data_IF_941209075249
#
_entry.id   IF_941209075249
#
_cell.length_a   1.000
_cell.length_b   1.000
_cell.length_c   1.000
_cell.angle_alpha   90.00
_cell.angle_beta   90.00
_cell.angle_gamma   90.00
#
_symmetry.space_group_name_H-M   'P 1'
#
loop_
_entity.id
_entity.type
_entity.pdbx_description
1 polymer ?
#
# COMPACT_ATOMS: atom_id res chain seq x y z
N UNK A 1 -25.30 50.42 24.59
CA UNK A 1 -24.00 49.92 25.11
C UNK A 1 -23.72 48.35 25.60
N UNK A 2 -24.80 47.57 26.03
CA UNK A 2 -25.03 46.42 26.25
C UNK A 2 -25.09 45.54 25.16
N UNK A 3 -25.49 45.72 24.66
CA UNK A 3 -25.65 44.83 23.37
C UNK A 3 -25.09 44.58 22.51
N UNK A 4 -23.56 45.43 22.36
CA UNK A 4 -22.32 44.67 21.80
C UNK A 4 -21.42 43.75 22.37
N UNK A 5 -21.49 43.74 23.75
CA UNK A 5 -20.66 42.74 24.65
C UNK A 5 -21.36 41.77 24.26
N UNK A 6 -23.04 40.81 24.02
CA UNK A 6 -23.49 39.97 23.86
C UNK A 6 -22.88 39.28 22.28
N UNK A 7 -22.98 39.85 21.58
CA UNK A 7 -22.47 39.41 20.36
C UNK A 7 -21.27 38.79 20.13
N UNK A 8 -19.97 40.05 21.05
CA UNK A 8 -18.69 39.44 21.24
C UNK A 8 -18.52 38.18 21.90
N UNK A 9 -19.31 37.78 22.82
CA UNK A 9 -19.08 36.76 23.29
C UNK A 9 -19.91 35.21 22.77
N UNK A 10 -20.55 35.58 21.88
CA UNK A 10 -21.02 34.41 21.26
C UNK A 10 -20.13 34.15 20.12
N UNK A 11 -19.45 34.85 19.49
CA UNK A 11 -18.20 34.56 18.29
C UNK A 11 -17.10 33.71 18.82
N UNK A 12 -16.77 34.10 20.54
CA UNK A 12 -15.87 33.57 20.98
C UNK A 12 -15.56 31.65 21.20
N UNK A 13 -17.17 31.71 21.87
CA UNK A 13 -17.42 30.50 22.17
C UNK A 13 -17.71 29.60 21.06
N UNK A 14 -17.64 30.37 19.78
CA UNK A 14 -17.99 28.90 18.52
C UNK A 14 -16.37 29.20 17.96
N UNK A 15 -16.01 29.19 18.07
CA UNK A 15 -14.14 29.56 17.16
C UNK A 15 -13.51 28.42 18.07
N UNK A 16 -13.69 28.43 19.98
CA UNK A 16 -13.22 27.23 21.14
C UNK A 16 -13.89 25.66 20.41
N UNK A 17 -14.95 25.55 20.55
CA UNK A 17 -15.53 24.24 20.01
C UNK A 17 -15.00 23.68 18.80
N UNK A 18 -14.96 24.72 17.64
CA UNK A 18 -14.28 23.86 16.87
C UNK A 18 -13.24 23.54 16.50
N UNK A 19 -12.33 24.16 17.19
CA UNK A 19 -10.88 23.59 17.21
C UNK A 19 -10.65 22.50 18.24
N UNK A 20 -11.75 22.47 19.70
CA UNK A 20 -11.91 20.93 20.83
C UNK A 20 -11.96 19.99 19.05
N UNK A 21 -12.67 20.33 18.53
CA UNK A 21 -13.91 18.75 17.94
C UNK A 21 -12.12 18.39 16.94
N UNK A 22 -11.62 19.56 15.88
CA UNK A 22 -10.63 18.72 15.34
C UNK A 22 -10.02 17.85 16.08
N UNK A 23 -9.52 18.88 16.97
CA UNK A 23 -8.29 17.74 18.23
C UNK A 23 -8.41 16.33 18.93
N UNK A 24 -10.24 16.24 18.82
CA UNK A 24 -10.71 15.40 19.17
C UNK A 24 -10.75 13.72 18.19
N UNK A 25 -11.00 14.39 17.05
CA UNK A 25 -10.93 13.01 16.08
C UNK A 25 -9.17 12.85 15.28
N UNK A 26 -8.35 13.15 16.40
CA UNK A 26 -7.03 12.21 16.00
C UNK A 26 -6.88 10.76 16.04
N UNK A 27 -7.90 10.19 15.37
CA UNK A 27 -7.92 9.14 15.15
C UNK A 27 -6.54 8.90 14.23
N UNK A 28 -6.01 7.83 14.03
CA UNK A 28 -5.27 7.49 13.17
C UNK A 28 -5.93 7.69 11.68
N UNK A 29 -5.08 8.64 10.73
CA UNK A 29 -5.20 8.36 9.92
C UNK A 29 -5.13 7.67 8.88
N UNK A 30 -6.09 6.79 8.67
CA UNK A 30 -6.42 5.47 7.75
C UNK A 30 -5.91 6.22 6.70
N UNK A 31 -4.77 6.11 5.90
CA UNK A 31 -4.44 6.97 4.42
C UNK A 31 -5.41 5.91 3.65
N UNK A 32 -6.31 6.82 3.04
CA UNK A 32 -7.19 6.35 1.69
C UNK A 32 -6.58 5.14 0.74
N UNK A 33 -7.21 4.58 0.56
CA UNK A 33 -6.22 3.39 -0.55
C UNK A 33 -6.23 4.17 -2.00
N UNK A 34 -5.45 4.20 -2.41
CA UNK A 34 -4.64 4.86 -3.37
C UNK A 34 -5.37 4.74 -4.90
N UNK A 35 -6.31 4.11 -4.91
CA UNK A 35 -6.47 3.35 -6.37
C UNK A 35 -5.92 2.94 -7.36
N UNK A 36 -4.60 3.59 -7.63
CA UNK A 36 -3.37 3.95 -8.46
C UNK A 36 -3.37 1.96 -8.35
N UNK A 37 -3.79 2.01 -9.86
CA UNK A 37 -3.34 0.39 -10.13
C UNK A 37 -1.41 0.02 -10.06
N UNK A 38 -1.10 -0.60 -9.61
CA UNK A 38 0.12 -1.25 -9.21
C UNK A 38 0.77 -1.00 -8.16
N UNK A 39 0.01 -0.47 -7.31
CA UNK A 39 0.32 0.34 -5.87
C UNK A 39 -0.03 -0.96 -4.85
N UNK A 40 1.42 -2.13 -5.28
CA UNK A 40 0.83 -3.25 -3.95
C UNK A 40 0.87 -2.89 -2.67
N UNK A 41 1.31 -1.44 -2.00
CA UNK A 41 1.37 -1.64 -0.92
C UNK A 41 0.59 -0.65 -0.10
N UNK A 42 -0.30 0.08 -0.94
CA UNK A 42 -1.19 1.15 -0.41
C UNK A 42 -0.24 2.37 0.20
N UNK A 43 1.00 2.34 -0.64
CA UNK A 43 1.31 3.83 -0.28
C UNK A 43 1.43 4.92 -1.23
N UNK A 44 0.74 4.62 -1.98
CA UNK A 44 0.29 5.90 -3.19
C UNK A 44 1.92 6.13 -4.37
N UNK A 45 2.56 5.06 -4.59
CA UNK A 45 3.75 5.33 -5.50
C UNK A 45 3.30 3.78 -6.06
N UNK A 46 3.49 4.20 -7.50
CA UNK A 46 3.18 3.09 -8.22
C UNK A 46 4.77 1.69 -8.26
N UNK A 47 4.16 0.25 -7.75
CA UNK A 47 5.37 -0.29 -7.73
C UNK A 47 5.34 -1.42 -8.92
N UNK A 48 5.84 -2.34 -9.23
CA UNK A 48 6.39 -3.19 -10.21
C UNK A 48 6.84 -4.36 -10.27
N UNK A 49 5.81 -5.64 -10.77
CA UNK A 49 5.79 -6.19 -10.63
C UNK A 49 6.77 -7.44 -11.98
N UNK A 50 8.18 -8.12 -11.43
CA UNK A 50 8.73 -8.34 -12.23
C UNK A 50 8.22 -10.40 -12.55
N UNK A 51 8.42 -10.52 -13.40
CA UNK A 51 8.20 -12.25 -13.59
C UNK A 51 9.71 -12.43 -13.86
N UNK A 52 10.13 -13.47 -13.54
CA UNK A 52 11.21 -14.60 -13.50
C UNK A 52 11.58 -16.47 -13.54
N UNK A 53 10.21 -16.35 -14.64
CA UNK A 53 9.92 -18.10 -14.53
C UNK A 53 11.59 -18.98 -14.16
N UNK A 54 12.30 -18.47 -14.80
CA UNK A 54 13.59 -19.03 -14.87
C UNK A 54 14.64 -18.91 -13.99
N UNK A 55 14.21 -18.29 -13.38
CA UNK A 55 14.48 -17.94 -12.11
C UNK A 55 15.00 -19.36 -11.10
N UNK A 56 16.05 -19.08 -10.06
CA UNK A 56 16.01 -20.87 -9.17
C UNK A 56 16.06 -20.33 -7.93
N UNK A 57 15.13 -21.52 -7.64
CA UNK A 57 14.74 -20.66 -6.22
C UNK A 57 14.81 -22.62 -5.06
N UNK A 58 15.51 -21.85 -3.76
CA UNK A 58 15.97 -23.21 -3.19
C UNK A 58 16.84 -24.29 -3.99
N UNK A 59 17.61 -24.05 -4.80
CA UNK A 59 18.27 -24.87 -5.31
C UNK A 59 18.20 -25.45 -6.84
N UNK A 60 16.84 -24.70 -6.90
CA UNK A 60 15.78 -25.76 -8.72
C UNK A 60 15.90 -24.75 -9.71
N UNK A 61 16.59 -24.84 -10.75
CA UNK A 61 16.59 -24.11 -11.94
C UNK A 61 15.58 -24.07 -12.39
N UNK A 62 14.70 -23.08 -13.13
CA UNK A 62 13.07 -22.85 -13.45
C UNK A 62 12.30 -23.01 -12.05
N UNK A 63 12.42 -22.79 -11.10
CA UNK A 63 11.29 -22.60 -9.99
C UNK A 63 10.26 -21.81 -10.68
N UNK A 64 11.18 -20.62 -10.51
CA UNK A 64 10.51 -19.32 -10.83
C UNK A 64 10.09 -18.31 -9.69
N UNK A 65 10.10 -16.90 -9.81
CA UNK A 65 9.77 -16.15 -8.94
C UNK A 65 9.10 -14.93 -9.25
N UNK A 66 8.45 -14.26 -7.98
CA UNK A 66 7.82 -12.74 -9.16
C UNK A 66 8.79 -12.12 -8.24
N UNK A 67 9.20 -10.75 -8.47
CA UNK A 67 10.06 -9.78 -7.69
C UNK A 67 8.96 -8.69 -7.76
N UNK A 68 8.37 -8.25 -6.60
CA UNK A 68 7.87 -6.45 -6.45
C UNK A 68 8.68 -6.18 -5.98
N UNK A 69 9.10 -4.90 -6.54
CA UNK A 69 10.36 -3.64 -6.31
C UNK A 69 9.17 -1.97 -5.77
N UNK A 70 9.30 -2.01 -4.54
CA UNK A 70 8.08 -0.56 -4.46
C UNK A 70 8.89 0.57 -4.97
N UNK A 71 7.80 1.10 -5.39
CA UNK A 71 7.80 2.80 -5.48
C UNK A 71 8.06 3.79 -4.56
N UNK A 72 8.35 4.47 -4.68
CA UNK A 72 9.12 6.05 -3.88
C UNK A 72 8.16 7.19 -4.54
N UNK A 73 8.25 8.37 -4.08
CA UNK A 73 8.43 9.80 -4.69
C UNK A 73 9.60 9.83 -5.58
N UNK A 74 10.76 9.21 -5.45
CA UNK A 74 12.07 9.59 -5.97
C UNK A 74 11.92 8.07 -7.64
N UNK A 75 10.94 7.64 -7.36
CA UNK A 75 10.89 6.25 -8.59
C UNK A 75 10.75 4.97 -8.03
N UNK A 76 11.36 3.60 -8.91
CA UNK A 76 11.17 2.82 -7.76
C UNK A 76 12.70 2.08 -7.23
N UNK A 77 12.57 1.86 -5.89
CA UNK A 77 14.06 1.98 -4.83
C UNK A 77 13.98 0.18 -5.08
N UNK A 78 15.49 0.03 -5.49
CA UNK A 78 15.48 -1.39 -5.66
C UNK A 78 16.12 -2.55 -4.53
N UNK A 79 16.68 -1.37 -3.18
CA UNK A 79 16.49 -2.02 -1.88
C UNK A 79 14.97 -2.76 -1.22
N UNK A 80 14.19 -1.91 -1.45
CA UNK A 80 12.67 -2.06 -1.08
C UNK A 80 12.01 -3.00 -2.26
N UNK A 81 12.05 -4.49 -1.90
CA UNK A 81 11.42 -5.50 -2.44
C UNK A 81 11.22 -6.68 -2.04
N UNK A 82 10.01 -7.31 -2.37
CA UNK A 82 9.63 -8.61 -2.01
C UNK A 82 9.85 -9.69 -3.07
N UNK A 83 10.25 -10.86 -2.81
CA UNK A 83 10.50 -11.65 -3.90
C UNK A 83 9.18 -12.67 -3.13
N UNK A 84 8.59 -13.62 -4.59
CA UNK A 84 7.65 -14.26 -4.29
C UNK A 84 7.48 -16.00 -4.97
N UNK A 85 7.50 -16.82 -4.25
CA UNK A 85 7.34 -18.09 -4.92
C UNK A 85 6.65 -18.99 -4.70
N UNK A 86 7.32 -20.24 -4.94
CA UNK A 86 6.54 -21.86 -4.17
C UNK A 86 7.36 -21.87 -2.98
N UNK A 87 8.39 -21.21 -2.66
CA UNK A 87 8.82 -21.10 -1.00
C UNK A 87 8.61 -20.37 -0.16
N UNK A 88 7.58 -19.38 -0.69
CA UNK A 88 7.31 -18.29 0.37
C UNK A 88 5.76 -19.06 1.49
N UNK A 89 5.60 -18.16 2.41
CA UNK A 89 4.60 -18.88 3.74
C UNK A 89 3.02 -18.19 2.80
N UNK A 90 2.42 -19.29 2.60
CA UNK A 90 1.33 -19.24 2.24
C UNK A 90 0.73 -19.15 0.98
N UNK A 91 1.84 -19.62 -0.12
CA UNK A 91 1.74 -20.28 -1.39
C UNK A 91 1.51 -21.98 -1.23
N UNK A 92 0.54 -22.06 -2.18
CA UNK A 92 1.01 -23.27 -1.94
C UNK A 92 1.94 -24.14 -3.03
N UNK A 93 2.45 -25.37 -2.89
CA UNK A 93 3.44 -25.99 -3.50
C UNK A 93 4.70 -26.31 -2.86
N UNK A 94 5.85 -26.60 -3.58
CA UNK A 94 7.30 -26.69 -3.32
C UNK A 94 7.60 -26.06 -4.56
N UNK A 95 8.59 -25.66 -4.58
CA UNK A 95 9.61 -25.34 -5.54
C UNK A 95 10.08 -26.30 -6.02
N UNK A 96 9.78 -26.77 -7.82
CA UNK A 96 10.27 -27.97 -8.15
C UNK A 96 11.09 -27.33 -9.71
N UNK A 97 12.17 -27.90 -9.87
CA UNK A 97 12.56 -27.73 -11.43
C UNK A 97 11.65 -27.64 -12.51
N UNK A 98 11.70 -26.12 -13.08
CA UNK A 98 10.59 -26.28 -14.41
C UNK A 98 9.24 -25.93 -13.70
N UNK A 99 9.26 -25.27 -12.87
CA UNK A 99 7.89 -25.26 -12.50
C UNK A 99 7.38 -23.55 -13.21
N UNK A 100 8.14 -22.94 -13.40
CA UNK A 100 8.34 -21.56 -14.55
C UNK A 100 7.19 -20.68 -12.99
N UNK A 101 7.34 -21.02 -12.36
CA UNK A 101 6.23 -19.69 -11.55
C UNK A 101 6.66 -18.64 -11.77
N UNK A 102 5.57 -17.60 -11.95
CA UNK A 102 5.25 -16.34 -12.18
C UNK A 102 5.62 -15.99 -13.97
N UNK A 103 5.59 -17.41 -14.80
CA UNK A 103 5.29 -17.27 -16.22
C UNK A 103 4.82 -16.49 -17.03
N UNK A 104 3.39 -16.11 -15.77
CA UNK A 104 2.17 -15.28 -16.60
C UNK A 104 1.90 -14.33 -15.10
N UNK A 105 2.21 -13.21 -15.43
CA UNK A 105 1.23 -12.12 -14.31
C UNK A 105 0.40 -11.57 -14.62
N UNK A 106 -1.14 -11.56 -14.02
CA UNK A 106 -1.55 -10.55 -14.25
C UNK A 106 -2.19 -9.97 -12.50
N UNK A 107 -2.65 -8.41 -12.69
CA UNK A 107 -3.20 -7.14 -11.01
C UNK A 107 -4.33 -7.55 -11.10
N UNK A 108 -4.66 -7.04 -10.15
CA UNK A 108 -6.44 -6.28 -10.03
C UNK A 108 -6.59 -5.98 -8.67
N UNK A 109 -7.66 -5.28 -8.17
CA UNK A 109 -7.82 -5.05 -6.67
C UNK A 109 -9.05 -6.30 -6.77
N UNK A 110 -8.48 -7.40 -6.39
CA UNK A 110 -9.06 -8.31 -5.83
C UNK A 110 -10.43 -8.51 -4.68
N UNK A 111 -10.12 -7.39 -3.75
CA UNK A 111 -10.99 -7.37 -2.64
C UNK A 111 -11.74 -6.11 -2.70
N UNK A 112 -11.32 -5.24 -3.52
CA UNK A 112 -11.58 -4.05 -3.34
C UNK A 112 -10.79 -2.78 -2.68
N UNK A 113 -9.84 -2.86 -1.76
CA UNK A 113 -9.08 -2.25 -1.34
C UNK A 113 -9.20 -0.95 -1.89
N UNK A 114 -9.00 -1.04 -3.16
CA UNK A 114 -8.07 0.17 -4.06
C UNK A 114 -6.79 0.03 -4.24
N UNK A 115 -5.88 -1.10 -4.32
CA UNK A 115 -4.59 -1.29 -4.38
C UNK A 115 -4.37 -2.93 -4.64
#
# INVERSE_FOLDING_TARGET
>A
MQQNLRTILATTASAALVSGLLLAAGGSAVAAPSGMQGDFNGDGYRDLAIAAPLGKISGKAGAGYVAVVYGTKNGLDKSKRTIISQATTGIPGTPETSDYFGDRLTTGDLDGDGY
#
